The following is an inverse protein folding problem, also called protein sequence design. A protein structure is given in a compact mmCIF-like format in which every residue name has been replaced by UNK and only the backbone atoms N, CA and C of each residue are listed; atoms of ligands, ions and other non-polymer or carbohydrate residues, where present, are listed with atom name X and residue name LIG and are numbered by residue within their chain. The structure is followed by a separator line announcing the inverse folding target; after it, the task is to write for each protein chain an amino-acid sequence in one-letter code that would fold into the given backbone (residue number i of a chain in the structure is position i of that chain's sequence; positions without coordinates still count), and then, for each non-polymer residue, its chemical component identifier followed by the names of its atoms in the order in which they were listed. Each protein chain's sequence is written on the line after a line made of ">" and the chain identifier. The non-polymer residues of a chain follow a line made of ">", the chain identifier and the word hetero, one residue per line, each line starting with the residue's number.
data_IF_288261707252
#
_entry.id   IF_288261707252
#
_cell.length_a   1.000
_cell.length_b   1.000
_cell.length_c   1.000
_cell.angle_alpha   90.00
_cell.angle_beta   90.00
_cell.angle_gamma   90.00
#
_symmetry.space_group_name_H-M   'P 1'
#
loop_
_entity.id
_entity.type
_entity.pdbx_description
1 polymer ?
#
# COMPACT_ATOMS: atom_id res chain seq x y z
N UNK A 1 14.17 -13.11 -4.89
CA UNK A 1 12.90 -13.14 -4.87
C UNK A 1 12.29 -11.83 -4.85
N UNK A 2 11.72 -10.84 -5.47
CA UNK A 2 11.51 -9.77 -5.80
C UNK A 2 10.51 -9.21 -4.04
N UNK A 3 11.05 -8.08 -3.77
CA UNK A 3 10.03 -7.79 -2.64
C UNK A 3 8.61 -7.50 -2.54
N UNK A 4 7.75 -8.10 -1.64
CA UNK A 4 6.50 -8.00 -1.26
C UNK A 4 5.84 -6.83 -0.91
N UNK A 5 5.74 -6.04 -1.08
CA UNK A 5 4.89 -4.45 -1.00
C UNK A 5 3.72 -3.94 -0.80
N UNK A 6 3.42 -3.55 -0.02
CA UNK A 6 1.89 -3.71 0.27
C UNK A 6 1.94 -2.21 0.04
N UNK A 7 0.48 -1.63 -0.23
CA UNK A 7 0.13 -0.12 -0.30
C UNK A 7 -1.25 0.08 0.55
N UNK A 8 -1.19 0.89 1.35
CA UNK A 8 -2.39 0.69 2.51
C UNK A 8 -3.88 1.04 1.06
N UNK A 9 -4.53 0.90 1.31
CA UNK A 9 -5.89 1.46 0.23
C UNK A 9 -7.43 1.16 0.68
N UNK A 10 -7.30 1.97 2.01
CA UNK A 10 -8.58 2.50 2.88
C UNK A 10 -9.00 3.68 2.18
N UNK A 11 -8.28 4.34 1.61
CA UNK A 11 -8.76 5.57 0.99
C UNK A 11 -8.39 5.54 -0.40
N UNK A 12 -8.98 6.46 -1.44
CA UNK A 12 -8.45 6.47 -2.90
C UNK A 12 -6.64 6.70 -3.36
N UNK A 13 -6.10 6.91 -4.05
CA UNK A 13 -5.05 7.43 -4.70
C UNK A 13 -3.97 6.23 -4.51
N UNK A 14 -4.22 5.08 -4.37
CA UNK A 14 -3.24 3.95 -4.62
C UNK A 14 -2.74 3.22 -6.13
N UNK A 15 -3.59 4.14 -6.81
CA UNK A 15 -2.80 3.32 -8.30
C UNK A 15 -1.36 3.72 -8.53
N UNK A 16 -1.19 4.92 -8.40
CA UNK A 16 0.22 5.40 -9.13
C UNK A 16 1.55 4.96 -7.77
N UNK A 17 0.77 4.22 -6.60
CA UNK A 17 1.89 3.90 -6.16
C UNK A 17 2.03 2.21 -6.28
N UNK A 18 0.78 1.56 -6.78
CA UNK A 18 1.50 0.03 -7.43
C UNK A 18 1.97 -0.21 -8.74
N UNK A 19 1.64 0.75 -9.62
CA UNK A 19 2.39 1.32 -10.76
C UNK A 19 3.93 1.15 -10.62
N UNK A 20 3.96 2.35 -9.82
CA UNK A 20 5.71 2.60 -9.80
C UNK A 20 6.16 1.39 -9.33
N UNK A 21 5.97 0.79 -8.04
CA UNK A 21 5.86 -0.53 -7.61
C UNK A 21 6.94 -1.31 -8.52
N UNK A 22 5.83 -1.77 -9.53
CA UNK A 22 5.53 -2.42 -10.18
C UNK A 22 6.54 -2.49 -11.25
N UNK A 23 6.86 -1.10 -11.76
CA UNK A 23 7.81 -0.69 -12.80
C UNK A 23 9.53 -0.77 -12.03
N UNK A 24 9.72 -0.58 -10.43
CA UNK A 24 10.51 -1.14 -9.65
C UNK A 24 11.00 -2.44 -10.06
N UNK A 25 9.96 -3.35 -10.30
CA UNK A 25 10.60 -4.62 -10.07
C UNK A 25 9.93 -5.46 -8.64
N UNK A 26 9.08 -4.57 -8.10
CA UNK A 26 8.82 -5.30 -6.79
C UNK A 26 7.27 -6.04 -6.77
N UNK A 27 6.38 -7.03 -6.14
CA UNK A 27 5.12 -7.50 -6.34
C UNK A 27 4.59 -6.45 -5.08
N UNK A 28 3.78 -5.32 -5.81
CA UNK A 28 3.02 -4.43 -5.03
C UNK A 28 1.48 -5.24 -5.47
N UNK A 29 0.95 -5.05 -3.87
CA UNK A 29 -0.32 -5.67 -3.58
C UNK A 29 -1.21 -4.60 -2.87
N UNK A 30 -2.51 -4.13 -2.94
CA UNK A 30 -3.22 -3.17 -1.73
C UNK A 30 -3.48 -3.88 -0.63
N UNK A 31 -3.50 -3.30 0.37
CA UNK A 31 -3.80 -3.84 1.80
C UNK A 31 -4.79 -3.17 2.29
N UNK A 32 -6.19 -3.63 2.58
CA UNK A 32 -7.53 -3.18 3.08
C UNK A 32 -7.74 -3.48 4.36
N UNK A 33 -6.84 -4.85 4.68
CA UNK A 33 -7.02 -5.83 6.17
C UNK A 33 -5.72 -6.00 6.98
N UNK A 34 -6.13 -5.58 8.14
CA UNK A 34 -4.88 -6.55 9.26
C UNK A 34 -3.90 -7.41 8.71
N UNK A 35 -4.96 -8.23 8.23
CA UNK A 35 -4.57 -10.03 8.30
C UNK A 35 -3.68 -9.80 6.49
N UNK A 36 -3.77 -8.76 6.02
CA UNK A 36 -3.03 -8.99 4.60
C UNK A 36 -1.72 -8.11 4.95
N UNK A 37 -1.57 -7.65 6.01
CA UNK A 37 0.33 -6.95 6.34
C UNK A 37 0.94 -8.33 6.88
N UNK A 38 0.58 -9.45 7.29
CA UNK A 38 1.33 -10.38 7.51
C UNK A 38 2.04 -11.03 6.47
N UNK A 39 1.33 -11.04 5.14
CA UNK A 39 1.81 -11.19 3.48
C UNK A 39 2.50 -10.05 2.52
N UNK A 40 3.13 -9.36 3.61
CA UNK A 40 3.83 -8.27 3.20
C UNK A 40 4.78 -8.06 3.60
N UNK A 41 6.40 -7.30 2.83
CA UNK A 41 7.38 -7.43 3.46
C UNK A 41 8.06 -6.05 4.13
N UNK A 42 7.08 -4.86 3.35
CA UNK A 42 6.81 -3.46 3.36
C UNK A 42 5.89 -3.31 3.23
N UNK A 43 5.36 -1.87 4.21
CA UNK A 43 3.87 -1.34 3.70
C UNK A 43 4.30 0.31 3.26
N UNK A 44 3.54 0.69 2.56
CA UNK A 44 3.83 2.18 2.09
C UNK A 44 2.08 2.42 2.38
N UNK A 45 2.21 3.80 3.14
CA UNK A 45 1.22 4.58 3.89
C UNK A 45 0.94 5.47 2.69
N UNK A 46 0.47 5.85 1.42
CA UNK A 46 -0.17 6.60 0.11
C UNK A 46 -0.21 7.98 1.38
N UNK A 47 -0.19 9.06 0.46
CA UNK A 47 -0.15 10.21 0.76
C UNK A 47 -2.31 10.20 0.35
N UNK A 48 -2.25 11.61 0.85
CA UNK A 48 -4.05 12.22 0.41
C UNK A 48 -4.35 12.99 1.33
N UNK A 49 -5.27 12.92 1.74
CA UNK A 49 -5.91 14.09 3.32
C UNK A 49 -4.94 13.07 4.45
N UNK A 50 -4.12 14.14 5.23
CA UNK A 50 -3.70 13.23 6.41
C UNK A 50 -4.36 13.00 7.63
N UNK A 51 -5.87 13.72 7.64
CA UNK A 51 -6.99 14.24 8.31
C UNK A 51 -7.50 13.19 8.49
N UNK A 52 -7.95 12.55 6.98
CA UNK A 52 -8.79 11.20 6.55
C UNK A 52 -8.24 9.66 7.26
N UNK A 53 -7.37 9.84 6.77
CA UNK A 53 -6.23 8.89 7.60
C UNK A 53 -6.29 8.58 8.66
N UNK A 54 -5.94 9.99 9.30
CA UNK A 54 -6.21 9.21 10.74
C UNK A 54 -7.52 9.01 11.44
N UNK A 55 -8.29 9.16 10.69
CA UNK A 55 -9.92 8.69 11.39
C UNK A 55 -10.19 7.15 10.66
N UNK A 56 -9.50 6.54 10.01
CA UNK A 56 -9.38 5.33 9.49
C UNK A 56 -8.48 4.40 9.73
N UNK A 57 -7.52 4.80 9.90
CA UNK A 57 -6.28 4.09 10.56
C UNK A 57 -6.38 3.76 12.34
#
# INVERSE_FOLDING_TARGET
>A
MSPRIGVLALQGDTREHLAALSDAGASAVPVRRREELDAVDALIIPGGESTTMSHLL
#
